data_IF_113948033674
#
_entry.id   IF_113948033674
#
_cell.length_a   1.000
_cell.length_b   1.000
_cell.length_c   1.000
_cell.angle_alpha   90.00
_cell.angle_beta   90.00
_cell.angle_gamma   90.00
#
_symmetry.space_group_name_H-M   'P 1'
#
loop_
_entity.id
_entity.type
_entity.pdbx_description
1 polymer ?
#
# COMPACT_ATOMS: atom_id res chain seq x y z
N UNK A 1 -53.28 1.88 7.62
CA UNK A 1 -51.77 1.08 7.21
C UNK A 1 -50.48 2.13 7.66
N UNK A 2 -49.89 2.46 8.27
CA UNK A 2 -49.36 3.15 8.81
C UNK A 2 -47.51 3.30 7.29
N UNK A 3 -47.44 4.18 6.74
CA UNK A 3 -46.32 3.95 5.73
C UNK A 3 -44.95 4.14 6.35
N UNK A 4 -43.91 4.16 5.69
CA UNK A 4 -42.58 4.57 6.12
C UNK A 4 -42.05 6.00 6.07
N UNK A 5 -42.86 6.90 5.30
CA UNK A 5 -42.63 8.16 5.62
C UNK A 5 -44.09 8.92 6.77
N UNK A 6 -44.14 7.81 7.62
CA UNK A 6 -45.23 8.34 8.49
C UNK A 6 -44.31 7.64 9.74
N UNK A 7 -42.98 7.54 9.71
CA UNK A 7 -42.80 6.53 11.06
C UNK A 7 -41.79 7.76 11.32
N UNK A 8 -41.54 8.17 12.94
CA UNK A 8 -40.45 8.81 13.48
C UNK A 8 -39.38 8.20 13.29
N UNK A 9 -38.44 9.16 12.49
CA UNK A 9 -37.18 8.98 12.58
C UNK A 9 -36.41 8.45 13.83
N UNK A 10 -35.99 6.86 13.61
CA UNK A 10 -35.22 6.30 15.14
C UNK A 10 -34.16 6.78 15.63
N UNK A 11 -33.51 7.44 16.63
CA UNK A 11 -32.62 8.34 17.25
C UNK A 11 -30.72 7.19 17.17
N UNK A 12 -31.44 5.77 16.86
CA UNK A 12 -29.97 4.83 16.65
C UNK A 12 -30.70 3.79 15.78
N UNK A 13 -29.27 3.01 14.73
CA UNK A 13 -30.14 1.88 14.41
C UNK A 13 -29.25 0.56 14.53
N UNK A 14 -29.56 -0.36 15.09
CA UNK A 14 -28.79 -1.51 15.48
C UNK A 14 -28.97 -2.59 14.47
N UNK A 15 -28.04 -3.85 15.04
CA UNK A 15 -27.93 -4.61 13.95
C UNK A 15 -29.33 -5.59 13.46
N UNK A 16 -29.80 -5.68 14.93
CA UNK A 16 -31.27 -6.51 15.10
C UNK A 16 -31.95 -5.62 14.27
N UNK A 17 -32.19 -4.39 14.27
CA UNK A 17 -33.55 -3.22 13.52
C UNK A 17 -33.66 -4.29 12.88
N UNK A 18 -35.20 -3.98 12.29
CA UNK A 18 -35.82 -4.29 11.35
C UNK A 18 -36.11 -3.27 10.11
N UNK A 19 -35.96 -3.42 9.11
CA UNK A 19 -35.94 -3.26 7.61
C UNK A 19 -37.59 -3.84 7.16
N UNK A 20 -38.10 -2.47 6.73
CA UNK A 20 -39.44 -3.49 5.78
C UNK A 20 -39.08 -3.33 4.32
N UNK A 21 -39.31 -4.54 3.66
CA UNK A 21 -39.34 -5.19 2.18
C UNK A 21 -40.35 -5.33 1.71
N UNK A 22 -40.33 -4.85 0.59
CA UNK A 22 -41.47 -4.50 -0.44
C UNK A 22 -41.34 -5.38 -1.86
N UNK A 23 -41.54 -7.01 -1.37
CA UNK A 23 -41.35 -8.23 -3.05
C UNK A 23 -42.44 -8.70 -3.08
N UNK A 24 -42.48 -9.11 -4.22
CA UNK A 24 -43.84 -9.64 -5.00
C UNK A 24 -45.24 -9.46 -4.12
N UNK A 25 -45.55 -8.36 -3.73
CA UNK A 25 -46.46 -7.55 -3.56
C UNK A 25 -47.26 -7.94 -2.23
N UNK A 26 -46.13 -8.52 -1.14
CA UNK A 26 -46.09 -8.65 -0.23
C UNK A 26 -44.86 -7.93 0.82
N UNK A 27 -45.16 -7.58 2.29
CA UNK A 27 -44.10 -6.94 3.35
C UNK A 27 -43.53 -7.94 3.92
N UNK A 28 -42.40 -7.83 3.81
CA UNK A 28 -40.96 -8.96 4.56
C UNK A 28 -40.64 -7.51 5.63
N UNK A 29 -39.69 -8.43 6.24
CA UNK A 29 -38.81 -7.83 7.52
C UNK A 29 -37.48 -8.38 6.96
N UNK A 30 -36.40 -7.62 7.38
CA UNK A 30 -35.15 -8.41 7.17
C UNK A 30 -34.22 -7.60 8.16
N UNK A 31 -33.26 -7.97 9.25
CA UNK A 31 -32.44 -7.16 9.81
C UNK A 31 -31.14 -6.44 9.23
N UNK A 32 -31.50 -5.42 10.00
CA UNK A 32 -30.19 -4.62 8.64
C UNK A 32 -28.15 -5.49 8.63
N UNK A 33 -28.46 -5.82 9.88
CA UNK A 33 -27.06 -7.26 9.44
C UNK A 33 -27.58 -7.63 8.18
N UNK A 34 -28.85 -8.49 7.69
CA UNK A 34 -29.16 -8.93 6.73
C UNK A 34 -28.67 -8.24 5.98
N UNK A 35 -29.43 -7.14 5.69
CA UNK A 35 -29.45 -5.96 4.23
C UNK A 35 -27.65 -5.89 3.99
N UNK A 36 -26.79 -5.80 5.36
CA UNK A 36 -25.72 -5.45 5.72
C UNK A 36 -24.20 -5.95 5.40
N UNK A 37 -24.50 -7.68 5.41
CA UNK A 37 -23.84 -8.80 5.76
C UNK A 37 -22.72 -8.86 4.67
N UNK A 38 -22.85 -8.31 3.27
CA UNK A 38 -22.08 -8.25 1.97
C UNK A 38 -22.01 -7.09 1.63
N UNK A 39 -21.80 -5.77 2.56
CA UNK A 39 -21.43 -4.78 2.40
C UNK A 39 -20.19 -4.29 2.58
N UNK A 40 -19.36 -3.78 1.80
CA UNK A 40 -18.17 -3.31 2.28
C UNK A 40 -18.20 -2.04 2.83
N UNK A 41 -17.27 -2.03 4.34
CA UNK A 41 -17.12 -1.07 5.32
C UNK A 41 -16.91 0.41 4.47
N UNK A 42 -16.97 1.51 4.53
CA UNK A 42 -16.23 2.49 4.46
C UNK A 42 -14.87 2.38 4.63
N UNK A 43 -13.49 2.73 3.15
CA UNK A 43 -12.22 3.03 3.80
C UNK A 43 -12.05 4.23 3.53
N UNK A 44 -11.58 4.61 4.43
CA UNK A 44 -10.84 6.05 3.97
C UNK A 44 -9.09 6.00 3.76
N UNK A 45 -8.88 6.23 2.92
CA UNK A 45 -7.27 6.33 2.66
C UNK A 45 -6.59 7.56 2.73
N UNK A 46 -5.71 8.15 3.51
CA UNK A 46 -4.84 9.12 3.42
C UNK A 46 -4.18 9.30 2.39
N UNK A 47 -4.14 10.86 2.14
CA UNK A 47 -3.07 11.10 0.89
C UNK A 47 -1.74 10.82 1.06
N UNK A 48 -1.70 10.09 0.46
CA UNK A 48 0.37 9.57 0.64
C UNK A 48 0.09 7.93 0.84
N UNK A 49 -1.26 7.46 1.31
CA UNK A 49 -1.12 5.93 1.32
C UNK A 49 -1.34 4.93 0.52
N UNK A 50 -1.10 3.51 0.47
CA UNK A 50 -1.61 2.52 -0.47
C UNK A 50 -3.12 1.90 0.36
N UNK A 51 -3.12 0.99 -0.66
CA UNK A 51 -4.42 0.45 -0.51
C UNK A 51 -4.01 -1.07 -0.54
N UNK A 52 -3.66 -1.63 0.97
CA UNK A 52 -3.11 -2.87 0.61
C UNK A 52 -3.76 -3.49 1.78
N UNK A 53 -3.03 -4.56 2.14
CA UNK A 53 -3.23 -4.99 3.44
C UNK A 53 -1.42 -5.85 4.35
N UNK A 54 -1.64 -5.18 5.37
CA UNK A 54 0.06 -5.77 6.12
C UNK A 54 -0.49 -6.86 7.59
N UNK A 55 -1.87 -6.64 7.82
CA UNK A 55 -2.83 -7.95 8.46
C UNK A 55 -2.25 -8.99 8.18
N UNK A 56 -1.76 -10.40 8.59
CA UNK A 56 -2.16 -11.61 8.10
C UNK A 56 -3.49 -12.55 7.79
N UNK A 57 -3.51 -12.95 7.03
CA UNK A 57 -4.99 -13.57 7.21
C UNK A 57 -6.15 -13.18 5.68
N UNK A 58 -7.13 -13.58 5.91
CA UNK A 58 -8.40 -13.11 5.31
C UNK A 58 -8.84 -11.64 5.98
N UNK A 59 -9.36 -10.87 5.42
CA UNK A 59 -9.62 -9.60 6.03
C UNK A 59 -9.48 -8.22 5.26
N UNK A 60 -10.47 -7.11 6.05
CA UNK A 60 -10.77 -5.89 5.00
C UNK A 60 -9.47 -5.28 4.26
N UNK A 61 -9.44 -4.97 3.25
CA UNK A 61 -7.81 -3.67 3.16
C UNK A 61 -7.63 -2.71 4.09
N UNK A 62 -6.04 -2.53 4.23
CA UNK A 62 -6.27 -1.54 4.69
C UNK A 62 -5.49 -0.45 4.36
N UNK A 63 -4.99 0.74 4.73
CA UNK A 63 -4.49 1.84 4.69
C UNK A 63 -2.77 1.09 4.74
N UNK A 64 -1.82 1.51 3.96
CA UNK A 64 -0.44 0.91 4.01
C UNK A 64 0.45 2.17 3.74
N UNK A 65 0.92 2.59 4.66
CA UNK A 65 2.07 3.89 4.52
C UNK A 65 3.03 3.23 3.77
N UNK A 66 3.36 3.79 2.59
CA UNK A 66 4.88 3.02 2.09
C UNK A 66 5.99 3.71 3.08
N UNK A 67 6.92 2.71 2.69
CA UNK A 67 8.45 2.86 4.03
C UNK A 67 9.09 3.94 2.73
N UNK A 68 9.91 3.95 3.84
CA UNK A 68 11.59 5.14 3.53
C UNK A 68 11.90 4.95 2.83
N UNK A 69 12.50 6.26 1.84
CA UNK A 69 12.62 5.91 0.88
C UNK A 69 11.80 5.73 -0.43
N UNK A 70 10.29 5.92 0.02
CA UNK A 70 9.37 5.78 -1.15
C UNK A 70 8.04 6.38 -0.85
N UNK A 71 7.69 7.57 -1.73
CA UNK A 71 6.30 8.06 -1.10
C UNK A 71 5.03 8.13 -2.88
N UNK A 72 4.14 7.78 -1.99
CA UNK A 72 2.96 7.69 -3.47
C UNK A 72 2.45 9.68 -3.63
N UNK A 73 2.65 9.70 -4.63
CA UNK A 73 1.87 10.81 -5.07
C UNK A 73 1.41 11.40 -6.23
N UNK A 74 0.30 12.02 -6.65
CA UNK A 74 -0.40 12.48 -8.28
C UNK A 74 -0.46 11.31 -8.59
N UNK A 75 -0.93 10.04 -8.04
CA UNK A 75 -1.19 8.48 -8.79
C UNK A 75 0.11 7.86 -8.93
N UNK A 76 1.53 8.24 -8.37
CA UNK A 76 2.69 7.68 -8.56
C UNK A 76 3.25 7.26 -7.69
N UNK A 77 3.97 5.90 -7.71
CA UNK A 77 4.41 5.48 -6.36
C UNK A 77 5.83 5.14 -6.90
N UNK A 78 6.75 6.34 -6.25
CA UNK A 78 8.14 7.03 -6.44
C UNK A 78 9.48 6.34 -5.38
N UNK A 79 10.27 6.11 -6.09
CA UNK A 79 11.67 6.39 -4.83
C UNK A 79 11.64 8.17 -5.11
N UNK A 80 12.10 8.29 -3.13
CA UNK A 80 12.23 10.10 -2.83
C UNK A 80 13.46 9.72 -2.62
N UNK A 81 14.28 8.95 -2.10
CA UNK A 81 15.83 9.03 -1.68
C UNK A 81 15.64 9.71 -0.82
N UNK A 82 14.73 9.47 0.23
CA UNK A 82 15.12 10.19 1.68
C UNK A 82 15.50 8.85 2.70
N UNK A 83 15.65 7.88 2.19
CA UNK A 83 16.18 7.10 2.96
C UNK A 83 18.07 7.33 2.79
N UNK A 84 18.56 7.77 2.30
CA UNK A 84 20.17 7.92 1.71
C UNK A 84 20.45 9.40 2.06
N UNK A 85 19.67 10.54 2.85
CA UNK A 85 20.03 11.73 2.93
C UNK A 85 21.04 11.62 4.03
N UNK A 86 21.35 10.70 4.74
CA UNK A 86 22.83 10.65 5.72
C UNK A 86 23.64 10.51 4.68
N UNK A 87 23.70 10.24 3.77
CA UNK A 87 25.12 9.82 3.01
C UNK A 87 25.30 11.35 2.22
N UNK A 88 26.89 11.46 2.20
CA UNK A 88 27.10 13.05 1.18
C UNK A 88 26.99 12.44 -0.12
N UNK A 89 26.11 13.34 -1.04
CA UNK A 89 26.03 13.08 -2.92
C UNK A 89 27.65 13.70 -3.23
N UNK A 90 28.13 13.07 -4.10
CA UNK A 90 29.54 13.15 -4.96
C UNK A 90 29.30 13.29 -6.11
N UNK A 91 29.73 14.34 -6.19
CA UNK A 91 29.50 15.52 -8.13
C UNK A 91 30.54 14.88 -8.84
N UNK A 92 31.24 13.75 -8.61
CA UNK A 92 32.32 13.27 -9.12
C UNK A 92 32.30 11.81 -8.65
N UNK A 93 32.43 10.46 -9.70
CA UNK A 93 32.96 9.32 -9.02
C UNK A 93 34.19 8.93 -9.40
N UNK A 94 34.87 8.24 -8.33
CA UNK A 94 36.49 7.38 -8.91
C UNK A 94 36.04 5.66 -8.92
N UNK A 95 37.20 4.78 -9.20
CA UNK A 95 36.95 3.66 -8.42
C UNK A 95 37.16 3.26 -7.03
N UNK A 96 37.77 3.85 -6.03
CA UNK A 96 38.11 4.19 -5.02
C UNK A 96 36.53 4.65 -4.02
N UNK A 97 35.38 4.79 -4.53
CA UNK A 97 34.52 5.32 -3.88
C UNK A 97 33.16 4.21 -3.87
N UNK A 98 32.77 4.40 -2.91
CA UNK A 98 31.52 3.62 -2.41
C UNK A 98 30.41 4.29 -2.78
N UNK A 99 29.19 3.26 -3.30
CA UNK A 99 27.95 3.27 -3.91
C UNK A 99 26.95 3.30 -2.60
N UNK A 100 25.79 3.66 -2.90
CA UNK A 100 25.23 3.24 -1.82
C UNK A 100 23.97 2.57 -2.31
N UNK A 101 23.54 1.37 -1.68
CA UNK A 101 22.98 0.25 -1.81
C UNK A 101 21.79 0.21 -0.84
N UNK A 102 20.68 0.07 -1.88
CA UNK A 102 19.24 0.67 -0.23
C UNK A 102 18.44 -1.41 -0.46
N UNK A 103 18.50 -2.19 0.57
CA UNK A 103 17.56 -3.25 0.56
C UNK A 103 16.66 -2.75 1.94
N UNK A 104 15.45 -2.66 1.48
CA UNK A 104 13.76 -2.77 2.35
C UNK A 104 14.47 -1.71 3.06
N UNK A 105 14.62 -0.34 2.48
CA UNK A 105 14.62 1.43 3.39
C UNK A 105 15.87 0.80 4.43
N UNK A 106 16.84 0.09 4.60
CA UNK A 106 18.32 0.15 4.88
C UNK A 106 19.54 0.42 4.03
N UNK A 107 19.70 1.51 3.69
CA UNK A 107 20.88 1.72 2.71
C UNK A 107 22.20 1.65 3.80
N UNK A 108 23.09 0.73 3.11
CA UNK A 108 24.46 0.57 3.17
C UNK A 108 25.28 0.96 2.22
N UNK A 109 26.70 1.08 2.40
CA UNK A 109 27.90 1.45 1.99
C UNK A 109 28.23 0.24 0.84
N UNK A 110 28.80 0.13 -0.16
CA UNK A 110 28.87 -1.17 -1.36
C UNK A 110 30.51 -0.32 -1.96
N UNK A 111 31.76 -0.87 -1.63
CA UNK A 111 32.72 -0.38 -2.46
C UNK A 111 32.43 -0.38 -4.12
N UNK A 112 32.75 -0.35 -4.92
CA UNK A 112 32.65 0.28 -6.35
C UNK A 112 33.14 -1.09 -6.74
N UNK A 113 34.68 -1.34 -6.58
CA UNK A 113 35.36 -2.50 -6.64
C UNK A 113 34.10 -3.55 -6.44
N UNK A 114 33.49 -3.97 -5.20
CA UNK A 114 32.58 -4.91 -5.09
C UNK A 114 31.35 -5.07 -5.87
N UNK A 115 30.93 -4.32 -6.26
CA UNK A 115 29.96 -4.16 -7.59
C UNK A 115 30.25 -4.88 -8.68
N UNK A 116 31.51 -4.72 -9.09
CA UNK A 116 32.48 -5.61 -10.03
C UNK A 116 32.27 -6.82 -10.06
N UNK A 117 32.55 -7.65 -9.23
CA UNK A 117 32.39 -9.05 -8.53
C UNK A 117 30.86 -9.28 -8.90
N UNK A 118 29.95 -8.49 -8.74
CA UNK A 118 28.34 -9.18 -8.85
C UNK A 118 27.95 -9.30 -10.95
N UNK A 119 28.41 -9.12 -11.54
CA UNK A 119 28.61 -9.32 -13.18
C UNK A 119 29.67 -10.17 -13.26
N UNK A 120 28.88 -11.66 -13.66
CA UNK A 120 29.39 -12.49 -14.25
C UNK A 120 29.23 -12.29 -16.00
N UNK A 121 30.49 -12.29 -16.41
CA UNK A 121 30.86 -12.04 -17.37
C UNK A 121 30.24 -13.50 -17.84
N UNK A 122 29.15 -13.83 -19.02
CA UNK A 122 28.36 -15.09 -19.63
C UNK A 122 29.76 -15.56 -19.76
N UNK A 123 29.81 -16.73 -20.53
CA UNK A 123 30.65 -18.04 -21.01
C UNK A 123 31.30 -17.14 -22.19
N UNK A 124 32.71 -17.34 -21.93
CA UNK A 124 33.65 -16.24 -23.32
C UNK A 124 33.66 -15.13 -23.40
N UNK A 125 32.76 -14.22 -22.38
CA UNK A 125 33.45 -12.85 -22.04
C UNK A 125 34.45 -13.04 -20.88
N UNK A 126 34.92 -11.70 -21.07
CA UNK A 126 35.94 -11.19 -19.56
C UNK A 126 35.27 -9.57 -19.67
N UNK A 127 35.23 -9.26 -18.23
CA UNK A 127 35.02 -7.99 -18.22
C UNK A 127 36.93 -7.53 -17.43
N UNK A 128 37.63 -7.12 -18.07
CA UNK A 128 38.54 -6.21 -17.58
C UNK A 128 38.67 -5.41 -16.39
N UNK A 129 39.82 -4.76 -15.78
CA UNK A 129 40.04 -4.19 -14.50
C UNK A 129 39.14 -2.86 -14.83
N UNK A 130 39.36 -2.38 -16.11
CA UNK A 130 37.94 -1.42 -16.95
C UNK A 130 36.81 -0.97 -16.79
N UNK A 131 36.31 -2.52 -17.00
CA UNK A 131 34.92 -2.63 -17.40
C UNK A 131 34.44 -3.05 -18.73
N UNK A 132 35.60 -3.13 -19.39
CA UNK A 132 35.64 -3.36 -21.04
C UNK A 132 35.59 -5.34 -21.24
#
# INVERSE_FOLDING_TARGET
MTTIPQLPTAASVGPTDLLALSQNSMLYAASVQQVTAGLQHEISLPTGDLLGRNSAGAGAPEAVTPGAGLALGAGTLAATGTDHLGFALLGAFSTSDEVLVNAQGAPGRLPVTALRGLFAAGTGLAIDANGT
#
